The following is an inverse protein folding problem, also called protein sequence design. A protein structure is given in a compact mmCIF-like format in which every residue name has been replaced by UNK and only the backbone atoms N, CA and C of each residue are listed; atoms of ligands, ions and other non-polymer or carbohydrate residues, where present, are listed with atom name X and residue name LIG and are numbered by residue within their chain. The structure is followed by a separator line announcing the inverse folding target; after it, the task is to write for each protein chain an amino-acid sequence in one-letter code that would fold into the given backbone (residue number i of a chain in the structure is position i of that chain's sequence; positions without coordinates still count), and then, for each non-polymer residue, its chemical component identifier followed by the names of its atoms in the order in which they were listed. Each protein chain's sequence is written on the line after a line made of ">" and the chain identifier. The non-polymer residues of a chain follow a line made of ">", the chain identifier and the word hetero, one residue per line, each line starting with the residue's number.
data_IF_238655556863
#
_entry.id   IF_238655556863
#
_cell.length_a   1.000
_cell.length_b   1.000
_cell.length_c   1.000
_cell.angle_alpha   90.00
_cell.angle_beta   90.00
_cell.angle_gamma   90.00
#
_symmetry.space_group_name_H-M   'P 1'
#
loop_
_entity.id
_entity.type
_entity.pdbx_description
1 polymer ?
#
# COMPACT_ATOMS: atom_id res chain seq x y z
N UNK A 1 -51.46 -78.28 -28.41
CA UNK A 1 -50.44 -78.10 -27.03
C UNK A 1 -51.27 -76.92 -26.39
N UNK A 2 -51.27 -77.35 -25.12
CA UNK A 2 -51.89 -75.90 -23.99
C UNK A 2 -51.26 -74.87 -24.15
N UNK A 3 -51.99 -73.70 -23.21
CA UNK A 3 -53.38 -73.53 -22.32
C UNK A 3 -53.59 -71.88 -22.24
N UNK A 4 -54.74 -71.91 -22.78
CA UNK A 4 -55.37 -70.42 -21.68
C UNK A 4 -55.00 -69.09 -22.01
N UNK A 5 -56.39 -68.47 -21.46
CA UNK A 5 -57.36 -67.95 -21.21
C UNK A 5 -57.62 -66.29 -21.44
N UNK A 6 -58.70 -65.80 -22.25
CA UNK A 6 -59.74 -65.71 -21.83
C UNK A 6 -59.76 -63.76 -20.95
N UNK A 7 -59.75 -62.62 -21.50
CA UNK A 7 -61.85 -62.51 -21.04
C UNK A 7 -62.35 -60.90 -21.95
N UNK A 8 -63.47 -61.09 -22.58
CA UNK A 8 -64.35 -60.07 -22.58
C UNK A 8 -63.63 -58.52 -22.67
N UNK A 9 -64.78 -58.14 -23.61
CA UNK A 9 -65.80 -58.12 -24.03
C UNK A 9 -66.46 -57.29 -25.58
N UNK A 10 -67.42 -57.52 -26.11
CA UNK A 10 -68.90 -56.95 -26.61
C UNK A 10 -68.44 -55.27 -27.73
N UNK A 11 -68.90 -55.68 -28.89
CA UNK A 11 -69.72 -56.31 -29.73
C UNK A 11 -71.40 -55.15 -29.97
N UNK A 12 -71.65 -54.43 -30.84
CA UNK A 12 -72.36 -54.61 -31.46
C UNK A 12 -72.46 -53.14 -32.96
N UNK A 13 -72.34 -52.98 -34.27
CA UNK A 13 -73.83 -53.55 -35.02
C UNK A 13 -74.23 -52.42 -35.43
N UNK A 14 -74.84 -52.32 -36.55
CA UNK A 14 -75.25 -51.71 -37.18
C UNK A 14 -75.27 -50.43 -38.71
N UNK A 15 -76.39 -50.81 -39.43
CA UNK A 15 -76.10 -50.30 -40.69
C UNK A 15 -76.23 -48.82 -41.16
N UNK A 16 -75.61 -48.79 -42.34
CA UNK A 16 -75.88 -47.45 -43.31
C UNK A 16 -77.31 -46.25 -43.05
N UNK A 17 -76.44 -45.28 -43.49
CA UNK A 17 -77.59 -44.25 -43.97
C UNK A 17 -76.46 -43.13 -44.47
N UNK A 18 -76.13 -42.89 -45.98
CA UNK A 18 -75.62 -41.66 -46.70
C UNK A 18 -76.65 -40.38 -46.76
N UNK A 19 -75.60 -39.24 -46.48
CA UNK A 19 -75.36 -37.72 -47.31
C UNK A 19 -76.00 -36.89 -46.70
N UNK A 20 -75.46 -35.55 -45.92
CA UNK A 20 -75.46 -34.59 -46.04
C UNK A 20 -74.73 -33.81 -45.47
N UNK A 21 -73.10 -33.23 -46.51
CA UNK A 21 -72.31 -32.76 -45.58
C UNK A 21 -72.58 -31.60 -44.40
N UNK A 22 -72.57 -31.46 -43.38
CA UNK A 22 -72.77 -29.68 -43.12
C UNK A 22 -71.28 -29.22 -43.10
N UNK A 23 -71.57 -27.64 -43.40
CA UNK A 23 -70.19 -26.81 -44.22
C UNK A 23 -68.98 -27.17 -42.83
N UNK A 24 -68.02 -26.60 -42.77
CA UNK A 24 -66.86 -26.36 -42.27
C UNK A 24 -67.11 -25.82 -40.91
N UNK A 25 -66.73 -26.13 -39.90
CA UNK A 25 -66.47 -25.09 -38.47
C UNK A 25 -65.51 -24.40 -39.13
N UNK A 26 -65.47 -23.18 -38.55
CA UNK A 26 -64.60 -21.93 -38.89
C UNK A 26 -63.21 -22.10 -38.67
N UNK A 27 -62.06 -21.50 -38.84
CA UNK A 27 -60.78 -21.91 -38.46
C UNK A 27 -60.33 -21.50 -36.87
N UNK A 28 -59.80 -21.63 -36.07
CA UNK A 28 -59.17 -21.53 -34.80
C UNK A 28 -58.57 -19.99 -34.89
N UNK A 29 -59.18 -19.04 -33.99
CA UNK A 29 -58.29 -17.50 -34.31
C UNK A 29 -57.09 -17.63 -33.83
N UNK A 30 -56.29 -16.99 -34.57
CA UNK A 30 -54.08 -16.48 -34.88
C UNK A 30 -54.10 -16.66 -33.18
N UNK A 31 -52.87 -17.20 -32.75
CA UNK A 31 -52.28 -16.87 -31.26
C UNK A 31 -51.71 -15.57 -31.19
N UNK A 32 -52.17 -15.02 -30.32
CA UNK A 32 -51.64 -13.59 -29.75
C UNK A 32 -49.94 -13.36 -29.61
N UNK A 33 -49.62 -12.48 -30.07
CA UNK A 33 -47.74 -12.37 -30.12
C UNK A 33 -47.55 -12.42 -29.11
N UNK A 34 -46.19 -13.00 -29.07
CA UNK A 34 -45.35 -12.72 -27.69
C UNK A 34 -45.04 -11.52 -26.85
N UNK A 35 -45.33 -11.05 -25.98
CA UNK A 35 -44.93 -9.43 -25.27
C UNK A 35 -43.31 -9.77 -25.51
N UNK A 36 -43.39 -7.93 -25.70
CA UNK A 36 -41.82 -7.62 -26.40
C UNK A 36 -40.84 -7.74 -24.74
N UNK A 37 -39.85 -8.35 -24.51
CA UNK A 37 -38.31 -8.58 -23.70
C UNK A 37 -38.29 -6.96 -23.26
N UNK A 38 -38.07 -7.53 -21.75
CA UNK A 38 -38.08 -5.94 -21.38
C UNK A 38 -36.83 -4.81 -21.78
N UNK A 39 -36.55 -3.94 -21.54
CA UNK A 39 -35.06 -3.32 -21.94
C UNK A 39 -34.26 -3.13 -20.68
N UNK A 40 -33.27 -3.66 -21.28
CA UNK A 40 -32.07 -3.72 -20.15
C UNK A 40 -31.50 -2.58 -19.57
N UNK A 41 -31.50 -2.80 -17.99
CA UNK A 41 -31.05 -1.65 -16.94
C UNK A 41 -29.78 -0.32 -17.75
N UNK A 42 -29.99 0.86 -17.55
CA UNK A 42 -29.01 1.62 -17.87
C UNK A 42 -27.54 1.54 -16.91
N UNK A 43 -26.59 1.72 -17.34
CA UNK A 43 -25.15 1.71 -16.92
C UNK A 43 -24.83 2.65 -16.24
N UNK A 44 -24.60 2.18 -14.91
CA UNK A 44 -24.20 2.94 -13.61
C UNK A 44 -22.91 4.26 -14.28
N UNK A 45 -23.08 5.15 -13.12
CA UNK A 45 -22.00 6.61 -13.58
C UNK A 45 -20.28 5.88 -13.68
N UNK A 46 -19.53 6.79 -14.26
CA UNK A 46 -17.98 6.54 -14.30
C UNK A 46 -17.56 7.54 -12.87
N UNK A 47 -16.59 6.11 -12.14
CA UNK A 47 -16.76 6.97 -10.98
C UNK A 47 -15.40 8.38 -10.99
N UNK A 48 -15.29 9.54 -9.66
CA UNK A 48 -14.70 10.52 -9.95
C UNK A 48 -13.04 9.71 -10.49
N UNK A 49 -12.23 10.52 -11.53
CA UNK A 49 -11.11 10.57 -12.00
C UNK A 49 -10.04 10.86 -10.61
N UNK A 50 -9.09 9.62 -10.61
CA UNK A 50 -7.84 10.30 -9.87
C UNK A 50 -6.82 11.39 -10.07
N UNK A 51 -6.30 11.70 -8.82
CA UNK A 51 -6.24 12.44 -8.57
C UNK A 51 -4.61 12.04 -9.49
N UNK A 52 -4.30 13.24 -10.55
CA UNK A 52 -2.97 13.16 -11.37
C UNK A 52 -1.64 13.33 -10.43
N UNK A 53 -0.83 11.88 -10.27
CA UNK A 53 0.52 11.93 -9.80
C UNK A 53 1.16 13.19 -10.16
N UNK A 54 1.73 14.05 -9.22
CA UNK A 54 2.96 15.01 -9.57
C UNK A 54 4.26 14.15 -10.43
N UNK A 55 4.52 14.55 -11.72
CA UNK A 55 5.80 14.08 -12.53
C UNK A 55 7.38 14.28 -11.80
N UNK A 56 7.64 13.23 -11.90
CA UNK A 56 8.81 13.15 -11.34
C UNK A 56 9.98 14.14 -11.49
N UNK A 57 9.92 14.97 -12.59
CA UNK A 57 10.84 15.79 -13.07
C UNK A 57 12.31 16.68 -12.56
N UNK A 58 13.07 16.25 -11.95
CA UNK A 58 14.28 17.22 -11.05
C UNK A 58 13.32 17.94 -9.96
N UNK A 59 14.05 17.28 -8.71
CA UNK A 59 14.58 17.91 -7.62
C UNK A 59 15.94 18.13 -7.61
N UNK A 60 16.52 19.07 -7.98
CA UNK A 60 17.61 19.65 -7.60
C UNK A 60 17.41 21.29 -6.76
N UNK A 61 17.01 20.84 -5.13
CA UNK A 61 16.63 21.61 -4.20
C UNK A 61 18.06 23.09 -4.23
N UNK A 62 17.25 24.52 -4.49
CA UNK A 62 17.47 25.11 -3.36
C UNK A 62 16.56 25.11 -2.24
N UNK A 63 17.23 24.97 -0.80
CA UNK A 63 16.77 25.13 0.22
C UNK A 63 15.64 23.55 0.31
N UNK A 64 16.03 22.64 1.11
CA UNK A 64 14.77 21.70 1.05
C UNK A 64 13.60 21.97 1.20
N UNK A 65 12.23 21.15 1.89
CA UNK A 65 11.16 21.30 2.01
C UNK A 65 11.07 21.91 3.34
N UNK A 66 11.17 23.01 3.79
CA UNK A 66 10.82 23.86 5.15
C UNK A 66 11.28 23.24 6.23
N UNK A 67 12.50 23.15 6.61
CA UNK A 67 13.67 22.84 7.42
C UNK A 67 14.07 21.47 7.19
N UNK A 68 13.91 20.54 6.61
CA UNK A 68 14.17 18.71 5.87
C UNK A 68 15.29 19.04 5.18
N UNK A 69 16.39 18.31 5.58
CA UNK A 69 17.89 18.46 4.49
C UNK A 69 17.66 17.15 4.41
N UNK A 70 17.99 16.50 3.11
CA UNK A 70 18.01 14.92 3.11
C UNK A 70 19.77 14.93 2.90
N UNK A 71 20.56 13.79 3.86
CA UNK A 71 21.92 13.93 3.82
C UNK A 71 22.62 12.62 3.42
N UNK A 72 23.27 12.21 2.33
CA UNK A 72 24.31 11.09 2.65
C UNK A 72 25.38 11.82 2.50
N UNK A 73 26.18 10.76 3.20
CA UNK A 73 27.33 10.61 3.69
C UNK A 73 28.08 9.71 4.09
N UNK A 74 29.36 9.21 3.31
CA UNK A 74 30.26 7.87 2.73
C UNK A 74 31.54 8.41 3.70
N UNK A 75 32.14 9.27 3.95
CA UNK A 75 33.73 9.68 4.74
C UNK A 75 33.29 9.06 6.18
N UNK A 76 32.91 8.44 6.91
CA UNK A 76 32.38 8.71 8.26
C UNK A 76 33.47 8.46 8.70
N UNK A 77 34.52 7.51 8.59
CA UNK A 77 35.12 6.89 9.36
C UNK A 77 36.68 7.98 9.11
N UNK A 78 36.56 8.58 8.33
CA UNK A 78 37.78 9.83 7.67
C UNK A 78 37.62 11.49 8.32
N UNK A 79 36.28 11.33 8.27
CA UNK A 79 35.69 13.10 8.33
C UNK A 79 34.53 12.78 8.79
N UNK A 80 34.54 12.91 10.57
CA UNK A 80 33.12 12.86 11.57
C UNK A 80 32.26 13.57 10.68
N UNK A 81 31.16 13.31 11.17
CA UNK A 81 30.12 14.17 10.82
C UNK A 81 29.67 15.05 12.24
N UNK A 82 29.74 16.53 12.08
CA UNK A 82 29.09 16.70 13.50
C UNK A 82 27.32 17.15 13.08
N UNK A 83 26.72 16.91 13.80
CA UNK A 83 25.12 17.65 13.72
C UNK A 83 25.27 18.87 13.77
N UNK A 84 24.58 19.72 13.13
CA UNK A 84 24.42 21.23 13.35
C UNK A 84 23.71 21.94 14.92
N UNK A 85 24.55 22.41 15.45
CA UNK A 85 23.31 23.29 16.30
C UNK A 85 21.54 23.37 15.73
N UNK A 86 20.58 22.98 17.00
CA UNK A 86 19.64 23.31 16.52
C UNK A 86 19.00 22.04 15.64
N UNK A 87 19.35 21.55 14.99
CA UNK A 87 18.77 20.57 14.36
C UNK A 87 19.47 18.96 14.73
N UNK A 88 18.71 17.72 14.52
CA UNK A 88 18.15 16.69 15.10
C UNK A 88 18.98 15.70 13.56
N UNK A 89 19.47 14.86 13.34
CA UNK A 89 20.30 13.93 12.59
C UNK A 89 18.84 12.72 12.88
N UNK A 90 18.06 11.93 11.97
CA UNK A 90 17.45 10.76 11.57
C UNK A 90 18.02 9.79 10.90
N UNK A 91 19.23 9.04 11.10
CA UNK A 91 19.99 8.14 10.17
C UNK A 91 18.59 6.81 10.18
N UNK A 92 18.51 6.95 8.88
CA UNK A 92 17.19 5.77 8.53
C UNK A 92 17.94 4.07 7.93
N UNK A 93 19.41 4.61 7.16
CA UNK A 93 20.04 3.50 7.15
C UNK A 93 21.54 4.00 7.08
N UNK A 94 21.97 2.83 7.55
CA UNK A 94 23.99 2.31 7.32
C UNK A 94 23.93 1.11 6.09
N UNK A 95 25.02 2.16 5.27
CA UNK A 95 25.44 0.57 4.40
C UNK A 95 27.29 1.03 4.84
N UNK A 96 27.22 -0.43 5.17
CA UNK A 96 28.75 -0.75 5.37
C UNK A 96 28.92 -1.51 4.15
N UNK A 97 30.49 -1.73 3.36
CA UNK A 97 30.69 -2.45 2.18
C UNK A 97 31.60 -3.79 2.86
N UNK A 98 31.04 -4.78 3.53
CA UNK A 98 31.79 -6.07 3.62
C UNK A 98 31.55 -6.88 4.57
N UNK A 99 31.95 -8.00 5.63
CA UNK A 99 31.43 -8.63 6.54
C UNK A 99 32.13 -8.22 7.81
N UNK A 100 32.69 -7.24 7.70
CA UNK A 100 33.04 -6.85 8.80
C UNK A 100 32.15 -5.91 9.83
N UNK A 101 31.99 -5.71 11.24
CA UNK A 101 31.11 -5.21 12.33
C UNK A 101 31.97 -4.12 11.92
N UNK A 102 31.07 -3.23 11.68
CA UNK A 102 31.89 -1.50 12.08
C UNK A 102 31.07 -1.25 13.16
N UNK A 103 31.38 -0.02 13.81
CA UNK A 103 30.78 0.20 14.92
C UNK A 103 30.32 1.97 14.51
N UNK A 104 28.80 2.39 14.41
CA UNK A 104 28.60 3.72 14.40
C UNK A 104 28.77 3.97 15.74
N UNK A 105 29.50 5.16 15.72
CA UNK A 105 29.67 6.04 17.29
C UNK A 105 28.78 7.68 17.07
N UNK A 106 28.62 7.74 18.55
CA UNK A 106 27.62 8.69 18.71
C UNK A 106 28.99 9.33 20.14
N UNK A 107 29.29 10.33 19.73
CA UNK A 107 30.23 11.25 20.85
C UNK A 107 30.94 10.06 21.48
N UNK A 108 31.82 9.16 20.63
CA UNK A 108 32.91 8.00 21.11
C UNK A 108 31.80 6.79 21.74
N UNK A 109 30.40 7.22 21.99
CA UNK A 109 29.74 5.75 22.36
C UNK A 109 29.48 5.00 20.72
N UNK A 110 29.53 3.70 20.91
CA UNK A 110 29.16 2.93 20.16
C UNK A 110 27.48 2.40 20.23
N UNK A 111 26.57 2.49 19.21
CA UNK A 111 25.63 2.72 19.52
C UNK A 111 24.55 1.75 18.47
N UNK A 112 25.55 1.19 17.72
CA UNK A 112 25.06 0.09 16.44
C UNK A 112 26.19 -0.41 15.51
N UNK A 113 26.45 -1.88 15.76
CA UNK A 113 27.13 -2.89 15.00
C UNK A 113 26.34 -2.83 13.42
N UNK A 114 27.61 -2.25 12.29
CA UNK A 114 27.35 -2.38 10.99
C UNK A 114 28.27 -3.15 10.39
N UNK A 115 26.73 -4.42 10.20
CA UNK A 115 27.42 -5.71 8.97
C UNK A 115 26.72 -5.22 7.71
N UNK A 116 27.22 -5.16 6.78
CA UNK A 116 26.65 -4.72 5.48
C UNK A 116 26.01 -3.82 5.46
N UNK A 117 24.88 -4.17 4.74
CA UNK A 117 23.52 -3.04 5.07
C UNK A 117 22.58 -3.30 5.68
N UNK A 118 22.85 -2.35 6.57
CA UNK A 118 21.38 -2.39 7.86
C UNK A 118 20.65 -1.46 7.74
N UNK A 119 19.58 -1.56 7.68
CA UNK A 119 18.17 -1.12 7.73
C UNK A 119 17.59 -0.73 8.90
N UNK A 120 17.24 0.30 9.09
CA UNK A 120 16.97 0.39 10.60
C UNK A 120 15.47 0.64 10.87
N UNK A 121 14.49 -0.88 11.66
CA UNK A 121 13.60 -0.41 12.26
C UNK A 121 13.34 1.03 12.86
N UNK A 122 13.96 1.08 13.80
CA UNK A 122 13.96 2.79 14.34
C UNK A 122 14.88 3.43 13.70
N UNK A 123 15.09 4.63 13.30
CA UNK A 123 15.77 5.55 12.77
C UNK A 123 16.74 5.64 14.61
N UNK A 124 18.00 5.82 14.00
CA UNK A 124 19.13 6.21 14.98
C UNK A 124 18.77 8.20 15.14
N UNK A 125 18.45 8.93 15.99
CA UNK A 125 17.81 9.97 16.15
C UNK A 125 19.42 10.65 17.11
N UNK A 126 19.92 11.45 16.25
CA UNK A 126 21.00 11.95 17.24
C UNK A 126 20.83 13.46 16.81
N UNK A 127 20.91 14.50 18.24
CA UNK A 127 20.64 15.92 18.71
C UNK A 127 21.93 16.90 17.99
N UNK A 128 21.45 17.75 17.92
CA UNK A 128 22.36 19.04 17.79
C UNK A 128 23.29 19.02 18.27
N UNK A 129 25.34 19.21 17.96
CA UNK A 129 26.16 19.49 18.61
C UNK A 129 27.16 17.91 18.79
N UNK A 130 26.17 17.33 18.42
CA UNK A 130 26.69 15.37 18.85
C UNK A 130 27.80 15.19 17.51
N UNK A 131 28.72 14.51 17.87
CA UNK A 131 29.64 13.84 16.23
C UNK A 131 29.31 12.33 16.14
N UNK A 132 28.69 12.40 15.28
CA UNK A 132 28.67 10.86 14.32
C UNK A 132 29.86 10.42 13.78
N UNK A 133 30.39 9.04 14.29
CA UNK A 133 31.99 8.75 13.51
C UNK A 133 31.57 6.87 13.44
N UNK A 134 32.40 6.83 12.72
CA UNK A 134 32.23 4.97 11.95
C UNK A 134 33.90 4.38 12.45
N UNK A 135 33.88 3.50 13.67
CA UNK A 135 35.08 2.98 12.85
C UNK A 135 35.31 1.60 12.25
N UNK A 136 36.28 2.27 11.00
CA UNK A 136 36.52 0.82 10.07
C UNK A 136 37.46 0.18 10.55
N UNK A 137 37.27 -1.39 10.48
CA UNK A 137 38.31 -2.42 10.00
C UNK A 137 39.67 -2.05 9.07
N UNK A 138 40.84 -2.40 9.08
CA UNK A 138 41.83 -2.21 7.85
C UNK A 138 41.49 -2.46 6.32
N UNK A 139 40.23 -3.45 6.44
CA UNK A 139 40.17 -3.40 5.14
C UNK A 139 38.64 -3.60 4.69
N UNK A 140 37.96 -2.52 5.21
CA UNK A 140 36.14 -2.58 4.40
C UNK A 140 36.32 -0.81 4.22
N UNK A 141 35.41 -0.90 2.96
CA UNK A 141 35.33 0.72 2.60
C UNK A 141 34.54 1.46 3.05
N UNK A 142 33.88 3.02 2.67
CA UNK A 142 33.28 3.65 2.89
C UNK A 142 31.94 3.36 3.99
N UNK A 143 31.59 3.75 5.02
CA UNK A 143 30.35 3.42 6.23
C UNK A 143 29.07 4.53 4.96
N UNK A 144 28.18 4.55 4.45
CA UNK A 144 27.07 5.32 4.02
C UNK A 144 26.36 5.39 4.96
N UNK A 145 26.00 6.82 5.60
CA UNK A 145 24.53 6.62 5.89
C UNK A 145 24.08 7.70 4.96
N UNK A 146 22.46 7.34 4.81
CA UNK A 146 21.67 8.35 4.49
C UNK A 146 20.73 8.10 5.54
N UNK A 147 20.08 9.86 5.75
CA UNK A 147 19.24 10.72 6.48
C UNK A 147 18.73 11.49 6.37
N UNK A 148 18.54 12.24 7.19
CA UNK A 148 17.35 13.80 7.28
C UNK A 148 17.75 14.42 8.41
N UNK A 149 18.12 15.65 7.93
CA UNK A 149 18.14 17.25 8.93
C UNK A 149 16.82 17.70 9.19
N UNK A 150 16.70 17.76 11.07
CA UNK A 150 14.99 18.59 10.55
C UNK A 150 15.78 19.27 11.99
N UNK A 151 14.50 20.37 12.08
CA UNK A 151 15.27 20.90 13.38
C UNK A 151 14.45 20.51 14.78
N UNK A 152 15.37 21.32 15.72
CA UNK A 152 15.10 20.51 16.89
C UNK A 152 14.18 20.74 17.24
N UNK A 153 12.66 20.14 18.24
CA UNK A 153 11.51 20.29 18.95
C UNK A 153 10.65 20.01 18.28
N UNK A 154 10.66 18.95 17.02
CA UNK A 154 10.02 17.81 16.42
C UNK A 154 9.54 16.79 16.54
N UNK A 155 8.54 16.22 16.92
CA UNK A 155 8.24 15.06 17.73
C UNK A 155 8.22 13.81 16.09
N UNK A 156 8.96 13.04 17.44
CA UNK A 156 9.04 11.49 16.06
C UNK A 156 8.13 10.90 16.71
N UNK A 157 7.58 9.80 15.20
CA UNK A 157 6.71 8.76 15.67
C UNK A 157 7.34 7.30 14.84
N UNK A 158 6.96 6.75 15.58
CA UNK A 158 7.05 5.14 15.30
C UNK A 158 5.65 4.66 15.89
N UNK A 159 4.95 3.87 14.18
CA UNK A 159 3.89 3.67 14.99
C UNK A 159 3.71 2.38 14.27
N UNK A 160 3.49 1.20 14.46
CA UNK A 160 3.38 -0.24 14.30
C UNK A 160 1.98 -0.88 14.46
N UNK A 161 2.27 -1.41 13.38
CA UNK A 161 0.50 -2.40 13.27
C UNK A 161 -0.51 -1.70 11.93
N UNK A 162 0.28 -1.16 11.32
CA UNK A 162 -0.77 0.08 10.43
C UNK A 162 -2.36 -1.07 9.89
N UNK A 163 -2.23 -2.14 9.65
CA UNK A 163 -3.79 -3.00 9.16
C UNK A 163 -4.81 -2.90 10.20
N UNK A 164 -4.13 -2.97 11.45
CA UNK A 164 -5.21 -3.17 12.70
C UNK A 164 -5.25 -1.74 12.93
N UNK A 165 -4.61 -1.05 13.51
CA UNK A 165 -4.90 0.06 13.99
C UNK A 165 -4.33 1.42 12.91
N UNK A 166 -4.71 1.67 12.15
CA UNK A 166 -4.47 3.25 11.01
C UNK A 166 -4.18 4.39 11.98
N UNK A 167 -4.01 4.97 11.27
CA UNK A 167 -2.68 6.40 12.08
C UNK A 167 -3.91 7.53 11.28
N UNK A 168 -4.55 8.18 12.17
CA UNK A 168 -5.04 9.64 11.72
C UNK A 168 -3.88 10.74 11.76
N UNK A 169 -3.95 11.48 10.93
CA UNK A 169 -2.66 12.73 11.65
C UNK A 169 -3.42 13.82 12.35
N UNK A 170 -3.08 14.13 13.14
CA UNK A 170 -4.03 15.23 14.32
C UNK A 170 -4.00 16.31 13.62
N UNK A 171 -5.24 16.67 14.49
CA UNK A 171 -5.53 18.58 13.66
C UNK A 171 -3.94 19.15 13.84
N UNK A 172 -3.74 20.20 13.16
CA UNK A 172 -2.98 21.02 13.07
C UNK A 172 -0.97 20.62 12.96
N UNK A 173 -1.32 19.29 12.68
CA UNK A 173 -0.19 18.76 12.35
C UNK A 173 -0.22 18.23 10.76
N UNK A 174 1.36 17.94 9.98
CA UNK A 174 1.58 17.35 9.32
C UNK A 174 2.62 15.91 9.81
N UNK A 175 1.94 14.99 8.66
CA UNK A 175 3.43 13.74 9.40
C UNK A 175 3.96 13.46 7.93
N UNK A 176 5.27 13.52 7.88
CA UNK A 176 6.39 12.84 7.06
C UNK A 176 7.05 11.85 7.36
N UNK A 177 6.84 10.77 6.62
CA UNK A 177 7.47 9.56 6.68
C UNK A 177 8.46 8.98 6.04
N UNK A 178 9.48 8.73 6.67
CA UNK A 178 10.83 8.10 5.81
C UNK A 178 11.31 7.24 6.14
N UNK A 179 10.48 6.11 6.63
CA UNK A 179 10.82 3.90 6.82
C UNK A 179 9.47 3.44 6.83
N UNK A 180 9.26 2.65 6.40
CA UNK A 180 8.04 1.88 6.27
C UNK A 180 9.03 0.50 6.34
N UNK A 181 8.08 -0.81 7.31
CA UNK A 181 8.74 -1.91 7.75
C UNK A 181 7.76 -2.94 7.99
N UNK A 182 7.97 -4.28 6.75
CA UNK A 182 7.14 -5.33 7.19
C UNK A 182 7.73 -6.40 7.33
N UNK A 183 7.30 -7.36 8.38
CA UNK A 183 7.89 -8.47 9.07
C UNK A 183 8.10 -9.74 7.81
N UNK A 184 7.35 -9.32 6.81
CA UNK A 184 7.65 -10.43 5.69
C UNK A 184 7.62 -9.86 4.43
N UNK A 185 7.87 -11.49 3.68
CA UNK A 185 7.86 -10.58 1.86
C UNK A 185 6.64 -10.96 1.52
N UNK A 186 6.39 -9.92 1.48
CA UNK A 186 5.13 -9.44 0.49
C UNK A 186 4.50 -8.35 -0.03
N UNK A 187 3.96 -8.00 -1.40
CA UNK A 187 3.69 -6.59 -2.04
C UNK A 187 2.37 -6.09 -1.29
N UNK A 188 2.63 -4.97 -0.14
CA UNK A 188 1.56 -4.29 0.39
C UNK A 188 1.47 -2.81 -0.07
N UNK A 189 0.34 -2.52 -0.47
CA UNK A 189 -0.26 -1.28 -0.57
C UNK A 189 0.11 0.00 0.80
N UNK A 190 0.36 1.15 0.49
CA UNK A 190 0.04 1.88 1.60
C UNK A 190 -0.33 3.12 1.40
N UNK A 191 -1.40 3.35 2.00
CA UNK A 191 -2.73 4.07 1.46
C UNK A 191 -2.95 5.40 2.07
N UNK A 192 -3.26 6.49 2.15
CA UNK A 192 -3.82 7.53 2.66
C UNK A 192 -5.43 8.08 1.98
N UNK A 193 -6.25 7.82 2.98
CA UNK A 193 -7.63 7.51 2.52
C UNK A 193 -7.97 5.83 1.59
N UNK A 194 -8.54 6.32 0.54
CA UNK A 194 -8.28 6.07 -0.55
C UNK A 194 -6.83 5.59 -1.56
N UNK A 195 -6.02 6.33 -1.67
CA UNK A 195 -5.07 6.34 -2.70
C UNK A 195 -3.77 5.70 -2.33
N UNK A 196 -3.40 4.66 -2.81
CA UNK A 196 -2.08 4.05 -2.86
C UNK A 196 -0.78 4.99 -2.66
N UNK A 197 0.01 5.70 -2.19
CA UNK A 197 1.12 6.50 -1.35
C UNK A 197 2.46 5.43 -1.86
N UNK A 198 2.25 4.56 -0.98
CA UNK A 198 3.34 3.66 -1.76
C UNK A 198 3.28 2.00 -1.94
N UNK A 199 4.22 1.06 -2.49
CA UNK A 199 3.99 -0.31 -2.10
C UNK A 199 5.60 -0.45 -1.43
N UNK A 200 5.41 -1.61 -0.50
CA UNK A 200 6.45 -1.69 0.03
C UNK A 200 6.20 -3.56 -0.42
N UNK A 201 7.67 -4.37 -0.20
CA UNK A 201 8.07 -5.54 -0.12
C UNK A 201 8.52 -6.23 1.23
N UNK A 202 9.06 -5.46 2.37
CA UNK A 202 9.79 -5.95 3.63
C UNK A 202 10.28 -4.51 3.99
N UNK A 203 11.19 -3.62 3.93
CA UNK A 203 11.85 -2.82 3.98
C UNK A 203 11.78 -1.60 2.95
N UNK A 204 11.35 -0.21 3.30
CA UNK A 204 11.59 0.60 2.42
C UNK A 204 12.40 1.78 3.19
N UNK A 205 13.26 2.38 3.31
CA UNK A 205 13.26 3.98 3.32
C UNK A 205 12.80 5.13 1.99
N UNK A 206 12.17 5.87 2.49
CA UNK A 206 11.71 6.78 1.23
C UNK A 206 12.97 7.76 1.34
N UNK A 207 13.31 7.70 -0.46
CA UNK A 207 14.21 8.96 -0.41
C UNK A 207 13.37 9.65 -0.57
N UNK A 208 12.61 10.27 -0.77
CA UNK A 208 11.64 11.59 -0.10
C UNK A 208 10.26 10.68 0.76
N UNK A 209 10.07 11.77 1.71
CA UNK A 209 8.98 11.34 2.65
C UNK A 209 7.97 10.99 2.26
N UNK A 210 6.88 10.04 2.53
CA UNK A 210 5.45 10.48 2.23
C UNK A 210 4.90 11.61 3.06
N UNK A 211 4.09 12.59 2.69
CA UNK A 211 4.05 13.13 3.14
C UNK A 211 2.45 13.37 3.86
N UNK A 212 1.33 13.21 4.57
CA UNK A 212 0.16 13.18 5.22
C UNK A 212 -0.14 14.34 5.79
N UNK A 213 -0.77 15.11 5.22
CA UNK A 213 -1.96 16.09 5.82
C UNK A 213 -2.63 15.55 6.65
N UNK A 214 -3.23 16.79 7.95
CA UNK A 214 -4.01 16.79 9.06
C UNK A 214 -5.03 16.46 8.88
N UNK A 215 -5.54 15.40 9.11
CA UNK A 215 -6.97 14.48 9.42
C UNK A 215 -7.37 13.48 8.33
N UNK A 216 -5.97 13.23 7.23
CA UNK A 216 -5.74 12.18 6.79
C UNK A 216 -5.54 10.97 7.36
N UNK A 217 -5.99 9.79 6.99
CA UNK A 217 -6.02 8.34 7.84
C UNK A 217 -4.56 7.75 7.03
N UNK A 218 -3.53 7.47 7.08
CA UNK A 218 -2.62 6.33 7.04
C UNK A 218 -2.67 5.14 7.31
N UNK A 219 -3.04 3.77 6.18
CA UNK A 219 -3.71 2.50 6.37
C UNK A 219 -2.89 1.88 5.69
N UNK A 220 -2.81 0.07 5.63
CA UNK A 220 -2.48 -0.69 5.00
C UNK A 220 -3.34 -1.74 5.21
N UNK A 221 -3.25 -2.84 4.41
CA UNK A 221 -3.96 -3.78 4.00
C UNK A 221 -3.60 -5.14 3.52
N UNK A 222 -3.78 -6.60 3.46
CA UNK A 222 -4.45 -6.84 4.90
C UNK A 222 -3.06 -6.91 5.55
N UNK A 223 -1.56 -6.67 5.25
CA UNK A 223 -0.46 -7.34 6.18
C UNK A 223 0.27 -5.41 6.99
N UNK A 224 0.32 -5.74 8.29
CA UNK A 224 0.92 -4.67 9.19
C UNK A 224 2.15 -4.16 9.08
N UNK A 225 2.36 -2.78 8.83
CA UNK A 225 3.48 -2.19 8.53
C UNK A 225 3.66 -1.05 9.84
N UNK A 226 4.79 -1.38 10.13
CA UNK A 226 5.41 -0.30 10.94
C UNK A 226 5.67 0.90 10.10
N UNK A 227 5.99 2.05 10.58
CA UNK A 227 6.39 3.59 9.91
C UNK A 227 6.95 4.20 10.52
N UNK A 228 8.17 5.26 10.45
CA UNK A 228 8.83 5.78 10.82
C UNK A 228 9.17 7.23 10.63
N UNK A 229 8.25 7.64 11.17
CA UNK A 229 8.15 9.47 10.88
C UNK A 229 8.59 10.79 11.92
N UNK A 230 7.89 11.75 11.44
CA UNK A 230 7.90 12.75 12.42
C UNK A 230 6.40 13.85 12.49
N UNK A 231 5.80 14.25 13.02
CA UNK A 231 4.92 15.62 13.02
C UNK A 231 5.85 16.75 13.07
N UNK A 232 5.25 17.38 12.59
CA UNK A 232 5.31 18.62 12.11
C UNK A 232 4.16 20.14 12.56
N UNK A 233 3.84 20.87 13.04
CA UNK A 233 3.49 21.61 12.95
C UNK A 233 2.87 22.25 12.01
N UNK A 234 1.86 22.61 11.66
CA UNK A 234 1.47 24.03 10.32
C UNK A 234 1.13 24.85 10.68
N UNK A 235 1.91 26.08 10.12
CA UNK A 235 1.59 27.29 10.21
C UNK A 235 1.00 28.28 10.19
#
# INVERSE_FOLDING_TARGET
>A
MLMAIILAMVVLGGFVGCKGEKGDTGSPGLEGDVGETGEKGETGPTGPQGIKGESGDKFTFPDGFDGMVPITRGTLYKVPYKVPDGKTLYIMNLNGEGSVSNNLEIDDIKVAPVSGFALYRQPIIVGGGKVVFAELPEYSSDIIFNGFLIDTGVEPITRAKLAIEPYTVPDGKTLYIFSLYLDYISHVEVTVGNVVVATITKFTSCQYPIIVEEGRVISTDPHNVTLNGYLKDNE
#
